data_IF_409140040341
#
_entry.id   IF_409140040341
#
_cell.length_a   1.000
_cell.length_b   1.000
_cell.length_c   1.000
_cell.angle_alpha   90.00
_cell.angle_beta   90.00
_cell.angle_gamma   90.00
#
_symmetry.space_group_name_H-M   'P 1'
#
loop_
_entity.id
_entity.type
_entity.pdbx_description
1 polymer ?
#
# COMPACT_ATOMS: atom_id res chain seq x y z
N UNK A 1 -20.24 13.01 -11.86
CA UNK A 1 -19.10 11.86 -11.74
C UNK A 1 -18.50 12.03 -10.21
N UNK A 2 -18.25 10.94 -9.68
CA UNK A 2 -17.98 10.83 -8.42
C UNK A 2 -16.53 11.34 -8.31
N UNK A 3 -16.32 12.51 -7.05
CA UNK A 3 -15.10 13.27 -7.01
C UNK A 3 -14.53 12.36 -6.33
N UNK A 4 -15.13 12.17 -5.01
CA UNK A 4 -14.70 11.64 -3.90
C UNK A 4 -15.06 9.70 -3.74
N UNK A 5 -14.24 9.19 -3.67
CA UNK A 5 -14.45 7.73 -3.38
C UNK A 5 -14.06 6.78 -2.18
N UNK A 6 -14.47 5.95 -1.26
CA UNK A 6 -14.31 5.33 -0.16
C UNK A 6 -12.80 4.83 -0.43
N UNK A 7 -11.66 4.10 0.33
CA UNK A 7 -10.66 3.16 0.16
C UNK A 7 -10.87 1.74 -0.35
N UNK A 8 -12.43 1.19 -0.05
CA UNK A 8 -12.80 0.02 -0.74
C UNK A 8 -13.18 0.31 -2.63
N UNK A 9 -13.78 1.04 -2.84
CA UNK A 9 -14.34 1.55 -4.10
C UNK A 9 -12.96 1.74 -4.62
N UNK A 10 -11.71 2.37 -3.98
CA UNK A 10 -10.36 2.75 -4.81
C UNK A 10 -10.02 1.56 -4.84
N UNK A 11 -9.40 0.49 -3.51
CA UNK A 11 -9.34 -1.06 -4.03
C UNK A 11 -9.73 -1.19 -5.01
N UNK A 12 -10.87 -1.46 -5.32
CA UNK A 12 -11.66 -1.99 -6.44
C UNK A 12 -11.47 -1.79 -8.05
N UNK A 13 -10.80 -0.46 -7.93
CA UNK A 13 -10.47 -0.01 -8.91
C UNK A 13 -9.62 0.08 -9.41
N UNK A 14 -8.10 0.11 -9.03
CA UNK A 14 -6.89 0.17 -8.96
C UNK A 14 -6.70 -1.49 -9.16
N UNK A 15 -7.59 -2.19 -8.43
CA UNK A 15 -6.85 -3.71 -8.40
C UNK A 15 -5.83 -3.82 -7.24
N UNK A 16 -6.02 -2.93 -6.48
CA UNK A 16 -5.01 -2.83 -5.03
C UNK A 16 -5.48 -3.47 -3.93
N UNK A 17 -4.80 -4.12 -3.04
CA UNK A 17 -5.13 -4.44 -1.74
C UNK A 17 -5.97 -3.13 -0.77
N UNK A 18 -6.64 -3.22 -0.11
CA UNK A 18 -6.74 -2.10 1.14
C UNK A 18 -5.83 -1.70 2.22
N UNK A 19 -5.19 -2.88 2.33
CA UNK A 19 -4.18 -2.92 2.90
C UNK A 19 -2.64 -1.72 2.10
N UNK A 20 -2.55 -2.31 1.40
CA UNK A 20 -2.10 -1.38 0.56
C UNK A 20 -1.81 -0.36 0.18
N UNK A 21 -3.60 0.34 -0.02
CA UNK A 21 -3.67 1.98 0.04
C UNK A 21 -2.90 2.67 1.57
N UNK A 22 -3.48 1.59 2.53
CA UNK A 22 -2.63 1.91 3.68
C UNK A 22 -1.22 2.55 3.70
N UNK A 23 -0.89 1.60 3.38
CA UNK A 23 0.64 1.56 3.13
C UNK A 23 1.21 2.92 2.53
N UNK A 24 0.54 2.27 1.30
CA UNK A 24 0.71 3.90 0.81
C UNK A 24 0.47 5.16 1.03
N UNK A 25 -0.37 5.46 2.08
CA UNK A 25 -0.54 6.44 2.75
C UNK A 25 0.74 6.47 4.00
N UNK A 26 0.86 5.25 4.48
CA UNK A 26 1.74 5.89 5.83
C UNK A 26 3.10 6.11 4.64
N UNK A 27 2.96 5.75 3.74
CA UNK A 27 4.64 5.75 3.10
C UNK A 27 4.75 7.30 2.32
N UNK A 28 3.69 7.80 2.61
CA UNK A 28 3.38 9.81 2.36
C UNK A 28 3.55 9.44 0.04
N UNK A 29 2.94 8.54 0.07
CA UNK A 29 2.69 8.34 -1.40
C UNK A 29 1.03 8.69 -1.95
N UNK A 30 0.23 8.59 -0.84
CA UNK A 30 -0.65 9.34 -0.69
C UNK A 30 -0.33 10.64 0.59
N UNK A 31 -1.05 11.64 -0.08
CA UNK A 31 -0.95 12.72 0.85
C UNK A 31 -2.58 13.56 1.00
N UNK A 32 -2.64 13.94 2.47
CA UNK A 32 -3.53 14.72 2.77
C UNK A 32 -3.82 16.31 2.42
N UNK A 33 -4.97 15.99 2.03
CA UNK A 33 -5.52 17.03 1.34
C UNK A 33 -5.04 17.24 -0.13
N UNK A 34 -3.83 16.73 -0.84
CA UNK A 34 -3.81 16.38 -1.98
C UNK A 34 -4.83 15.39 -2.38
N UNK A 35 -4.39 13.79 -2.22
CA UNK A 35 -4.80 12.68 -2.99
C UNK A 35 -6.17 12.34 -2.07
N UNK A 36 -6.18 12.79 -0.64
CA UNK A 36 -7.41 12.44 -0.10
C UNK A 36 -7.68 13.38 1.24
N UNK A 37 -8.68 13.02 1.88
CA UNK A 37 -9.02 13.72 2.62
C UNK A 37 -9.96 12.72 3.91
N UNK A 38 -9.80 13.40 5.26
CA UNK A 38 -10.33 12.61 6.14
C UNK A 38 -11.34 13.71 7.03
N UNK A 39 -12.84 13.44 6.42
CA UNK A 39 -13.56 14.16 7.50
C UNK A 39 -13.88 13.90 8.84
N UNK A 40 -13.76 12.09 9.22
CA UNK A 40 -13.42 12.16 10.86
C UNK A 40 -12.20 10.93 10.96
N UNK A 41 -11.96 10.85 11.59
CA UNK A 41 -10.69 9.66 12.08
C UNK A 41 -10.72 7.99 11.70
N UNK A 42 -12.06 7.97 11.21
CA UNK A 42 -12.19 6.41 10.79
C UNK A 42 -12.99 6.52 9.00
N UNK A 43 -12.55 7.82 8.33
CA UNK A 43 -13.40 7.58 7.14
C UNK A 43 -12.28 8.29 6.58
N UNK A 44 -11.50 7.54 5.31
CA UNK A 44 -10.99 8.03 4.52
C UNK A 44 -11.55 8.28 2.67
N UNK A 45 -11.63 9.46 2.19
CA UNK A 45 -12.38 9.85 0.80
C UNK A 45 -10.75 10.41 0.36
N UNK A 46 -10.69 9.74 -0.81
CA UNK A 46 -10.02 9.84 -2.00
C UNK A 46 -10.67 10.75 -3.39
N UNK A 47 -9.87 11.50 -3.52
CA UNK A 47 -10.21 12.21 -4.55
C UNK A 47 -9.46 11.58 -5.74
N UNK A 48 -10.57 11.14 -6.60
CA UNK A 48 -10.28 10.21 -7.70
C UNK A 48 -9.87 10.97 -8.83
N UNK A 49 -9.56 12.30 -9.41
CA UNK A 49 -9.06 13.30 -10.19
C UNK A 49 -7.86 13.18 -9.97
N UNK A 50 -7.19 13.15 -8.58
CA UNK A 50 -6.17 13.17 -7.99
C UNK A 50 -5.18 12.03 -8.09
N UNK A 51 -5.90 10.47 -7.88
CA UNK A 51 -5.68 9.29 -8.42
C UNK A 51 -5.11 8.91 -9.44
N UNK A 52 -5.81 9.32 -10.16
CA UNK A 52 -5.82 9.58 -11.65
C UNK A 52 -5.20 10.08 -11.74
N UNK A 53 -4.49 11.25 -11.84
CA UNK A 53 -3.13 11.91 -11.96
C UNK A 53 -2.18 10.66 -11.72
N UNK A 54 -1.99 11.04 -10.41
CA UNK A 54 -0.70 10.24 -9.71
C UNK A 54 -0.96 8.78 -10.59
N UNK A 55 -2.05 8.00 -11.28
CA UNK A 55 -1.47 6.71 -11.89
C UNK A 55 -1.54 7.00 -13.17
N UNK A 56 -1.30 8.02 -13.90
CA UNK A 56 -1.38 8.60 -15.31
C UNK A 56 0.11 8.78 -14.86
N UNK A 57 0.73 8.88 -13.73
CA UNK A 57 2.02 9.33 -14.14
C UNK A 57 2.33 11.08 -13.80
N UNK A 58 2.36 11.40 -12.16
CA UNK A 58 2.93 12.80 -12.51
C UNK A 58 4.02 12.75 -13.81
N UNK A 59 3.80 13.40 -14.86
CA UNK A 59 4.91 14.12 -15.56
C UNK A 59 5.08 15.72 -15.30
N UNK A 60 5.89 16.19 -14.36
CA UNK A 60 7.10 16.92 -14.79
C UNK A 60 7.49 16.75 -16.41
N UNK A 61 7.26 17.56 -16.88
CA UNK A 61 8.19 17.32 -18.72
C UNK A 61 9.50 17.21 -17.65
N UNK A 62 9.80 16.01 -18.40
CA UNK A 62 11.21 15.17 -18.56
C UNK A 62 12.10 16.11 -18.66
N UNK A 63 13.25 16.82 -17.78
CA UNK A 63 14.33 17.37 -17.50
C UNK A 63 15.41 15.51 -16.95
N UNK A 64 15.94 15.15 -18.66
CA UNK A 64 16.40 14.16 -18.29
C UNK A 64 17.58 14.10 -17.57
N UNK A 65 17.43 13.27 -16.80
CA UNK A 65 18.33 12.87 -15.71
C UNK A 65 19.00 11.39 -15.63
N UNK A 66 19.45 10.57 -15.95
CA UNK A 66 20.13 9.26 -16.20
C UNK A 66 20.59 8.90 -14.28
N UNK A 67 19.28 7.83 -13.85
CA UNK A 67 19.72 7.66 -12.02
C UNK A 67 19.22 6.36 -12.65
N UNK A 68 20.01 4.76 -12.70
CA UNK A 68 19.61 3.82 -13.16
C UNK A 68 19.02 2.69 -11.79
N UNK A 69 18.33 2.10 -12.11
CA UNK A 69 17.74 0.69 -11.98
C UNK A 69 18.37 0.47 -10.07
N UNK A 70 17.04 0.23 -9.95
CA UNK A 70 16.75 -0.75 -8.85
C UNK A 70 15.13 -1.32 -8.50
N UNK A 71 15.16 -2.57 -8.90
CA UNK A 71 14.34 -3.92 -7.98
C UNK A 71 12.68 -3.76 -7.94
N UNK A 72 11.84 -4.09 -9.31
CA UNK A 72 11.06 -5.11 -8.80
C UNK A 72 11.26 -6.20 -7.98
N UNK A 73 10.52 -6.48 -6.64
CA UNK A 73 10.25 -7.13 -6.13
C UNK A 73 9.00 -8.12 -6.12
N UNK A 74 9.49 -9.45 -6.68
CA UNK A 74 7.49 -10.34 -6.74
C UNK A 74 7.48 -10.83 -5.45
N UNK A 75 6.08 -10.24 -5.57
CA UNK A 75 5.66 -11.66 -4.63
C UNK A 75 5.38 -13.00 -5.01
N UNK A 76 6.54 -13.60 -4.23
CA UNK A 76 6.17 -15.31 -3.99
C UNK A 76 4.85 -16.17 -3.35
N UNK A 77 4.21 -16.47 -3.83
CA UNK A 77 3.26 -17.45 -2.79
C UNK A 77 3.88 -18.93 -2.22
N UNK A 78 3.24 -19.18 -1.20
CA UNK A 78 3.68 -20.46 -0.34
C UNK A 78 2.43 -20.58 0.57
N UNK A 79 1.58 -20.99 0.30
CA UNK A 79 1.44 -22.52 1.04
C UNK A 79 1.33 -22.54 2.52
N UNK A 80 -0.12 -22.18 3.08
CA UNK A 80 -0.86 -23.49 3.77
C UNK A 80 0.30 -24.40 4.52
N UNK A 81 0.17 -24.70 5.23
CA UNK A 81 -0.02 -25.74 6.58
C UNK A 81 0.19 -25.71 8.35
N UNK A 82 -1.20 -26.63 8.40
CA UNK A 82 -1.45 -26.24 9.68
C UNK A 82 -0.62 -27.37 10.62
N UNK A 83 -0.53 -27.24 11.61
CA UNK A 83 -0.20 -28.59 12.54
C UNK A 83 0.51 -28.14 14.12
N UNK A 84 -0.39 -28.43 14.70
CA UNK A 84 -0.25 -28.79 16.31
C UNK A 84 0.33 -29.71 16.62
N UNK A 85 1.54 -29.15 17.54
CA UNK A 85 2.07 -30.27 18.77
C UNK A 85 2.55 -29.64 19.59
N UNK A 86 2.24 -29.81 20.50
CA UNK A 86 2.74 -29.90 22.23
C UNK A 86 4.19 -30.80 21.99
N UNK A 87 5.04 -30.41 23.05
CA UNK A 87 6.15 -31.19 23.69
C UNK A 87 7.40 -30.00 24.35
N UNK A 88 6.82 -29.68 25.09
CA UNK A 88 8.60 -29.60 26.06
C UNK A 88 9.21 -31.30 26.24
N UNK A 89 10.10 -31.04 26.58
CA UNK A 89 11.37 -30.75 27.40
C UNK A 89 13.21 -30.68 26.97
N UNK A 90 13.81 -29.73 27.05
CA UNK A 90 15.20 -29.98 28.16
C UNK A 90 16.06 -28.53 28.21
N UNK A 91 16.60 -28.88 29.71
CA UNK A 91 17.75 -28.54 30.08
C UNK A 91 18.93 -28.22 29.32
N UNK A 92 19.72 -27.01 29.48
CA UNK A 92 21.35 -27.27 29.53
C UNK A 92 21.64 -25.77 29.53
N UNK A 93 21.73 -24.49 30.44
CA UNK A 93 22.79 -24.54 31.59
C UNK A 93 24.39 -23.56 30.71
N UNK A 94 24.77 -22.81 30.92
CA UNK A 94 26.40 -21.89 30.91
C UNK A 94 26.01 -20.37 30.85
N UNK A 95 26.05 -19.45 31.83
CA UNK A 95 27.66 -19.30 32.50
C UNK A 95 26.43 -18.75 34.00
#
# INVERSE_FOLDING_TARGET
MEEYISVKTLSERIGYKVQSIYNMIHKGTFVLNKHYLKPTPKKILFKWSAVKQWLEGDTPKTVESNVSKINHTSYQDSDKSKSTNENSPQSNINI
#
